data_IF_440447030343
#
_entry.id   IF_440447030343
#
_cell.length_a   1.000
_cell.length_b   1.000
_cell.length_c   1.000
_cell.angle_alpha   90.00
_cell.angle_beta   90.00
_cell.angle_gamma   90.00
#
_symmetry.space_group_name_H-M   'P 1'
#
loop_
_entity.id
_entity.type
_entity.pdbx_description
1 polymer ?
#
# COMPACT_ATOMS: atom_id res chain seq x y z
N UNK A 1 -1.22 16.69 7.04
CA UNK A 1 -0.47 15.08 7.71
C UNK A 1 -0.41 14.11 6.99
N UNK A 2 0.64 13.52 6.74
CA UNK A 2 0.70 12.31 5.93
C UNK A 2 0.86 11.07 6.82
N UNK A 3 0.24 10.21 6.55
CA UNK A 3 -0.09 9.30 7.18
C UNK A 3 1.00 7.55 6.80
N UNK A 4 1.87 7.34 8.12
CA UNK A 4 3.19 6.56 7.93
C UNK A 4 2.56 5.34 7.57
N UNK A 5 3.43 4.37 6.60
CA UNK A 5 2.93 3.39 6.27
C UNK A 5 2.90 2.38 8.09
N UNK A 6 3.98 2.29 8.81
CA UNK A 6 3.71 2.09 10.03
C UNK A 6 3.05 2.28 10.82
N UNK A 7 2.07 2.82 11.17
CA UNK A 7 0.85 3.04 11.80
C UNK A 7 -0.28 2.02 10.94
N UNK A 8 -0.40 1.40 9.87
CA UNK A 8 -1.42 0.71 9.09
C UNK A 8 -1.39 -0.80 9.74
N UNK A 9 -0.44 -1.21 10.72
CA UNK A 9 -0.14 -2.22 10.91
C UNK A 9 -0.19 -3.13 10.15
N UNK A 10 0.55 -2.87 8.82
CA UNK A 10 0.97 -3.69 7.85
C UNK A 10 2.09 -5.13 8.70
N UNK A 11 2.35 -6.02 7.38
CA UNK A 11 2.65 -7.16 8.12
C UNK A 11 4.16 -6.69 7.59
N UNK A 12 5.63 -7.04 8.99
CA UNK A 12 6.52 -6.58 9.32
C UNK A 12 7.37 -6.37 7.95
N UNK A 13 7.36 -7.56 7.20
CA UNK A 13 8.23 -7.77 5.82
C UNK A 13 7.98 -6.81 4.79
N UNK A 14 6.43 -6.67 4.45
CA UNK A 14 6.41 -5.44 3.89
C UNK A 14 6.37 -4.17 3.98
N UNK A 15 6.65 -3.91 5.52
CA UNK A 15 6.94 -2.07 5.68
C UNK A 15 8.21 -2.58 5.36
N UNK A 16 9.39 -3.27 5.67
CA UNK A 16 10.74 -3.31 5.08
C UNK A 16 10.57 -2.99 3.86
N UNK A 17 9.84 -3.63 3.24
CA UNK A 17 10.08 -3.92 1.62
C UNK A 17 9.64 -1.99 0.92
N UNK A 18 8.76 -1.41 1.46
CA UNK A 18 8.22 -0.33 0.48
C UNK A 18 9.11 0.60 1.41
N UNK A 19 9.91 0.56 2.72
CA UNK A 19 11.09 1.37 3.45
C UNK A 19 11.90 1.75 2.61
N UNK A 20 12.21 -0.22 1.91
CA UNK A 20 13.68 -0.46 1.57
C UNK A 20 13.40 0.24 -0.31
N UNK A 21 12.07 0.67 -0.64
CA UNK A 21 12.12 0.81 -2.03
C UNK A 21 11.45 2.91 -1.85
N UNK A 22 11.91 3.32 -0.99
CA UNK A 22 11.55 4.57 -0.36
C UNK A 22 10.11 5.06 0.09
N UNK A 23 9.10 4.45 -0.11
CA UNK A 23 8.14 4.51 0.73
C UNK A 23 7.86 4.29 2.02
N UNK A 24 7.75 5.71 2.74
CA UNK A 24 7.44 6.04 3.97
C UNK A 24 6.25 6.35 4.49
N UNK A 25 5.07 7.09 3.83
CA UNK A 25 4.09 6.93 4.32
C UNK A 25 2.84 6.51 2.62
N UNK A 26 1.76 6.70 3.09
CA UNK A 26 0.46 6.31 2.09
C UNK A 26 0.31 7.44 0.84
N UNK A 27 0.74 8.33 0.99
CA UNK A 27 0.82 9.45 0.04
C UNK A 27 2.11 9.39 -0.92
N UNK A 28 3.16 8.43 -0.19
CA UNK A 28 4.24 8.39 -1.31
C UNK A 28 3.87 7.32 -2.45
N UNK A 29 2.46 6.55 -1.94
CA UNK A 29 2.02 5.64 -2.86
C UNK A 29 0.68 5.91 -3.86
N UNK A 30 0.62 7.19 -3.49
CA UNK A 30 -0.52 7.65 -4.37
C UNK A 30 -0.54 8.16 -6.04
N UNK A 31 0.90 7.95 -6.33
CA UNK A 31 1.18 7.94 -8.16
C UNK A 31 0.87 6.55 -8.70
N UNK A 32 1.08 5.53 -7.76
CA UNK A 32 0.97 4.35 -8.58
C UNK A 32 -0.19 3.79 -9.10
N UNK A 33 -0.58 3.32 -9.93
CA UNK A 33 -1.56 2.51 -10.22
C UNK A 33 -1.89 0.74 -9.11
N UNK A 34 -3.00 0.63 -8.96
CA UNK A 34 -3.56 -0.51 -8.10
C UNK A 34 -2.36 -2.05 -8.82
N UNK A 35 -1.94 -1.60 -9.98
CA UNK A 35 -1.59 -3.22 -10.39
C UNK A 35 0.09 -2.44 -10.49
N UNK A 36 0.37 -1.99 -10.16
CA UNK A 36 1.50 -1.71 -9.93
C UNK A 36 1.85 -1.93 -8.09
N UNK A 37 1.19 -1.09 -7.35
CA UNK A 37 1.61 -1.42 -5.90
C UNK A 37 1.44 -3.00 -5.90
N UNK A 38 0.08 -3.98 -6.84
CA UNK A 38 0.69 -5.40 -6.31
C UNK A 38 1.49 -6.20 -7.04
N UNK A 39 2.45 -5.43 -7.67
CA UNK A 39 3.61 -6.29 -8.29
C UNK A 39 4.56 -6.23 -7.22
N UNK A 40 4.51 -5.27 -5.81
CA UNK A 40 5.31 -4.62 -4.84
C UNK A 40 5.66 -6.36 -4.09
N UNK A 41 6.86 -6.93 -4.28
CA UNK A 41 6.80 -8.35 -3.37
C UNK A 41 6.71 -8.04 -1.96
N UNK A 42 5.36 -9.11 -1.39
CA UNK A 42 5.04 -9.30 -0.39
C UNK A 42 3.80 -8.32 -0.23
N UNK A 43 3.04 -7.42 -0.98
CA UNK A 43 1.96 -6.55 -1.31
C UNK A 43 1.45 -7.53 -1.50
N UNK A 44 0.04 -7.47 -0.83
CA UNK A 44 -1.03 -8.50 -0.86
C UNK A 44 -2.74 -7.89 -1.16
N UNK A 45 -3.46 -8.09 -1.66
CA UNK A 45 -4.47 -7.37 -2.21
C UNK A 45 -5.32 -6.95 -0.55
N UNK A 46 -4.94 -7.74 0.22
CA UNK A 46 -5.89 -7.08 1.89
C UNK A 46 -5.16 -6.07 2.02
N UNK A 47 -3.37 -5.93 1.96
CA UNK A 47 -2.96 -4.80 2.66
C UNK A 47 -3.00 -3.34 1.56
N UNK A 48 -2.84 -3.99 0.42
CA UNK A 48 -3.27 -2.83 -0.61
C UNK A 48 -4.51 -1.93 -0.40
N UNK A 49 -5.74 -3.17 0.23
CA UNK A 49 -6.99 -2.48 0.88
C UNK A 49 -6.76 -1.41 1.80
N UNK A 50 -6.00 -1.56 2.71
CA UNK A 50 -5.97 -1.25 4.12
C UNK A 50 -5.24 0.48 3.69
N UNK A 51 -4.15 0.88 2.66
CA UNK A 51 -3.71 1.60 2.26
C UNK A 51 -4.74 2.36 1.34
N UNK A 52 -5.61 2.22 0.63
CA UNK A 52 -6.50 2.61 -0.75
C UNK A 52 -6.93 3.13 0.37
N UNK A 53 -7.99 2.30 1.60
CA UNK A 53 -8.66 3.44 2.23
C UNK A 53 -8.33 4.56 2.77
N UNK A 54 -6.72 4.20 3.38
CA UNK A 54 -6.52 5.65 3.57
C UNK A 54 -6.32 7.06 2.65
N UNK A 55 -6.07 6.66 1.35
CA UNK A 55 -5.94 6.80 0.31
C UNK A 55 -7.20 7.97 -0.40
N UNK A 56 -8.28 7.10 0.03
CA UNK A 56 -9.48 7.01 -0.15
C UNK A 56 -9.71 6.94 -1.87
N UNK A 57 -8.99 5.98 -2.27
CA UNK A 57 -8.94 4.96 -2.97
C UNK A 57 -10.34 3.72 -3.13
N UNK A 58 -10.85 3.59 -3.69
CA UNK A 58 -11.57 2.30 -4.27
C UNK A 58 -11.09 0.75 -4.34
N UNK A 59 -11.26 0.28 -3.06
CA UNK A 59 -10.34 -1.05 -3.59
C UNK A 59 -10.70 -1.96 -4.40
N UNK A 60 -9.66 -2.24 -5.19
CA UNK A 60 -9.92 -3.12 -6.41
C UNK A 60 -10.69 -3.92 -6.00
N UNK A 61 -11.86 -3.91 -6.69
CA UNK A 61 -12.57 -5.50 -6.85
C UNK A 61 -12.33 -6.18 -7.96
N UNK A 62 -12.09 -7.75 -7.77
CA UNK A 62 -11.59 -7.96 -8.76
C UNK A 62 -12.81 -8.54 -9.60
N UNK A 63 -13.58 -8.25 -11.01
CA UNK A 63 -14.74 -8.46 -11.62
C UNK A 63 -14.73 -10.28 -11.39
N UNK A 64 -15.72 -10.73 -10.81
CA UNK A 64 -15.85 -12.51 -10.71
C UNK A 64 -15.65 -12.94 -11.95
#
# INVERSE_FOLDING_TARGET
MKTKLADLKLKPWLLRELTGLGYETVEDLGHLSTADVLRIPGMGSYDWRKIAKVLGREPFKAED
#
